data_IF_523857344962
#
_entry.id   IF_523857344962
#
_cell.length_a   1.000
_cell.length_b   1.000
_cell.length_c   1.000
_cell.angle_alpha   90.00
_cell.angle_beta   90.00
_cell.angle_gamma   90.00
#
_symmetry.space_group_name_H-M   'P 1'
#
loop_
_entity.id
_entity.type
_entity.pdbx_description
1 polymer ?
#
# COMPACT_ATOMS: atom_id res chain seq x y z
N UNK A 1 -0.45 -0.78 1.67
CA UNK A 1 -1.14 -1.08 0.26
C UNK A 1 -0.40 -1.07 -0.87
N UNK A 2 0.33 0.17 -1.08
CA UNK A 2 1.30 0.87 -2.02
C UNK A 2 2.19 -0.88 -2.46
N UNK A 3 3.27 -1.18 -1.61
CA UNK A 3 3.97 -2.27 -1.82
C UNK A 3 3.02 -3.21 -2.12
N UNK A 4 2.03 -3.97 -1.60
CA UNK A 4 1.51 -5.54 -1.45
C UNK A 4 1.59 -5.08 -3.56
N UNK A 5 0.98 -3.97 -4.14
CA UNK A 5 0.10 -3.49 -5.41
C UNK A 5 1.49 -3.50 -6.40
N UNK A 6 2.29 -2.61 -6.16
CA UNK A 6 3.03 -2.34 -6.93
C UNK A 6 4.94 -2.48 -6.48
N UNK A 7 5.28 -3.20 -5.66
CA UNK A 7 6.26 -3.75 -5.05
C UNK A 7 6.43 -5.14 -6.24
N UNK A 8 5.85 -5.56 -7.08
CA UNK A 8 6.23 -7.30 -7.23
C UNK A 8 6.69 -6.90 -8.34
N UNK A 9 6.55 -5.22 -9.14
CA UNK A 9 7.31 -4.62 -10.56
C UNK A 9 8.67 -4.59 -10.04
N UNK A 10 9.26 -4.55 -9.02
CA UNK A 10 10.48 -3.40 -8.41
C UNK A 10 11.35 -5.28 -8.62
N UNK A 11 12.28 -4.99 -8.99
CA UNK A 11 13.67 -5.93 -9.57
C UNK A 11 14.51 -5.61 -8.76
N UNK A 12 14.76 -6.45 -7.44
CA UNK A 12 15.81 -5.90 -6.18
C UNK A 12 17.07 -7.11 -7.14
N UNK A 13 17.21 -8.02 -7.92
CA UNK A 13 18.19 -8.68 -8.30
C UNK A 13 17.62 -10.08 -8.71
N UNK A 14 18.18 -11.04 -9.51
CA UNK A 14 17.79 -12.36 -10.39
C UNK A 14 17.84 -13.34 -9.22
N UNK A 15 17.83 -13.34 -7.37
CA UNK A 15 17.87 -14.18 -6.34
C UNK A 15 17.72 -13.85 -5.51
N UNK A 16 16.88 -12.36 -5.53
CA UNK A 16 17.24 -11.76 -4.04
C UNK A 16 15.81 -12.81 -3.17
N UNK A 17 16.31 -13.27 -2.42
CA UNK A 17 15.19 -13.86 -1.70
C UNK A 17 15.36 -13.35 0.07
N UNK A 18 14.57 -13.05 0.88
CA UNK A 18 15.06 -12.39 2.24
C UNK A 18 14.00 -13.72 2.87
N UNK A 19 14.65 -14.54 3.90
CA UNK A 19 13.67 -15.33 4.67
C UNK A 19 13.39 -16.32 3.66
N UNK A 20 13.60 -16.90 2.82
CA UNK A 20 13.25 -17.69 1.84
C UNK A 20 11.87 -17.23 0.95
N UNK A 21 11.74 -15.80 0.97
CA UNK A 21 10.51 -15.37 0.50
C UNK A 21 11.09 -14.02 -0.62
N UNK A 22 10.18 -13.69 -1.75
CA UNK A 22 10.32 -12.34 -2.32
C UNK A 22 10.75 -11.37 -1.30
N UNK A 23 12.06 -10.53 -1.85
CA UNK A 23 12.16 -9.13 -0.78
C UNK A 23 10.72 -8.68 -0.70
N UNK A 24 10.18 -8.11 -1.44
CA UNK A 24 8.88 -7.20 -1.85
C UNK A 24 7.36 -7.56 -1.06
N UNK A 25 7.31 -9.04 -0.66
CA UNK A 25 6.49 -9.83 -0.27
C UNK A 25 6.86 -9.33 1.66
N UNK A 26 8.28 -9.45 1.72
CA UNK A 26 8.86 -9.56 3.15
C UNK A 26 8.48 -8.22 3.55
N UNK A 27 8.87 -7.42 3.06
CA UNK A 27 8.73 -5.52 3.01
C UNK A 27 7.12 -5.38 3.33
N UNK A 28 6.51 -6.48 2.31
CA UNK A 28 4.90 -5.69 2.55
C UNK A 28 4.52 -6.22 3.91
N UNK A 29 5.00 -7.63 4.30
CA UNK A 29 4.60 -8.21 5.49
C UNK A 29 5.26 -7.75 6.67
N UNK A 30 6.21 -7.07 6.56
CA UNK A 30 6.53 -6.44 8.13
C UNK A 30 5.72 -4.89 8.24
N UNK A 31 6.00 -4.21 7.19
CA UNK A 31 4.56 -3.25 7.18
C UNK A 31 3.93 -3.21 7.59
N UNK A 32 2.55 -4.29 7.06
CA UNK A 32 1.22 -4.87 7.36
C UNK A 32 1.47 -5.19 9.19
N UNK A 33 2.53 -5.80 9.60
CA UNK A 33 2.55 -6.59 10.69
C UNK A 33 3.02 -4.89 12.14
N UNK A 34 3.77 -4.23 11.37
CA UNK A 34 3.78 -2.77 11.94
C UNK A 34 2.70 -2.31 12.06
N UNK A 35 1.70 -2.21 10.90
CA UNK A 35 0.31 -1.80 11.28
C UNK A 35 -0.18 -2.01 12.11
N UNK A 36 -0.59 -3.49 12.05
CA UNK A 36 -1.90 -4.08 12.78
C UNK A 36 -1.35 -3.91 13.90
N UNK A 37 -0.12 -4.16 14.39
CA UNK A 37 0.75 -4.04 15.85
C UNK A 37 0.33 -2.10 16.46
N UNK A 38 -0.06 -1.24 15.50
CA UNK A 38 0.52 -0.41 16.06
C UNK A 38 -1.00 0.28 16.21
N UNK A 39 -2.04 -0.27 15.23
CA UNK A 39 -3.41 0.09 14.95
C UNK A 39 -4.29 -0.95 16.69
N UNK A 40 -3.78 -1.87 16.74
CA UNK A 40 -3.96 -2.76 18.29
C UNK A 40 -3.62 -2.26 19.39
N UNK A 41 -2.18 -1.51 19.37
CA UNK A 41 -2.18 -0.69 20.88
C UNK A 41 -2.51 0.83 20.88
N UNK A 42 -3.00 1.78 19.54
CA UNK A 42 -3.59 2.64 19.80
C UNK A 42 -5.06 2.52 20.41
N UNK A 43 -5.95 1.30 19.65
CA UNK A 43 -7.16 0.80 20.38
C UNK A 43 -7.17 0.06 21.93
N UNK A 44 -6.21 0.05 22.26
CA UNK A 44 -5.81 -0.58 23.72
C UNK A 44 -5.78 0.87 24.45
N UNK A 45 -4.71 1.49 23.92
CA UNK A 45 -4.96 2.93 24.90
C UNK A 45 -5.68 3.81 24.80
N UNK A 46 -6.65 3.52 24.02
CA UNK A 46 -7.80 4.46 23.77
C UNK A 46 -9.03 3.67 25.37
N UNK A 47 -9.34 2.90 25.23
CA UNK A 47 -9.92 1.78 25.83
C UNK A 47 -9.92 2.11 27.30
N UNK A 48 -8.14 2.05 27.48
CA UNK A 48 -7.46 1.65 28.76
C UNK A 48 -7.83 2.98 29.38
N UNK A 49 -7.71 4.42 28.80
CA UNK A 49 -8.10 5.59 28.94
C UNK A 49 -9.70 5.86 29.08
N UNK A 50 -10.26 5.23 28.44
CA UNK A 50 -11.94 5.50 28.60
C UNK A 50 -12.18 4.12 29.61
N UNK A 51 -11.72 3.60 30.68
CA UNK A 51 -11.93 2.78 31.56
C UNK A 51 -12.71 1.58 30.61
N UNK A 52 -12.97 0.87 29.65
CA UNK A 52 -13.47 0.59 28.90
C UNK A 52 -15.26 0.87 28.61
N UNK A 53 -15.23 2.12 28.63
CA UNK A 53 -16.40 2.86 27.82
C UNK A 53 -16.36 3.40 26.66
N UNK A 54 -17.78 2.93 26.03
CA UNK A 54 -17.98 3.39 24.62
C UNK A 54 -18.64 4.60 24.88
N UNK A 55 -18.15 5.47 23.75
CA UNK A 55 -19.15 6.38 23.29
C UNK A 55 -20.88 6.32 23.11
N UNK A 56 -21.38 7.27 23.48
CA UNK A 56 -22.86 7.20 23.13
C UNK A 56 -23.29 7.28 22.30
N UNK A 57 -24.56 7.66 21.01
CA UNK A 57 -25.10 7.14 19.61
C UNK A 57 -25.80 8.46 19.56
N UNK A 58 -25.52 9.61 20.53
CA UNK A 58 -25.88 11.13 20.24
C UNK A 58 -24.47 12.01 20.67
N UNK A 59 -23.17 11.06 20.90
CA UNK A 59 -22.04 12.46 20.81
C UNK A 59 -21.41 12.09 19.58
N UNK A 60 -22.17 12.28 18.49
CA UNK A 60 -21.69 13.14 16.87
C UNK A 60 -20.67 14.30 17.17
N UNK A 61 -19.19 14.22 16.72
CA UNK A 61 -19.22 13.19 15.64
C UNK A 61 -17.96 11.87 16.19
N UNK A 62 -17.96 11.44 17.53
CA UNK A 62 -17.24 10.93 17.86
C UNK A 62 -17.80 8.89 18.12
N UNK A 63 -19.02 8.80 18.23
CA UNK A 63 -19.81 8.20 17.82
C UNK A 63 -19.76 7.42 16.63
N UNK A 64 -19.98 7.85 15.61
CA UNK A 64 -19.26 7.72 14.27
C UNK A 64 -17.82 6.85 13.68
N UNK A 65 -16.91 8.37 14.38
CA UNK A 65 -15.34 7.91 14.64
C UNK A 65 -15.44 6.34 15.21
N UNK A 66 -15.87 6.19 15.87
CA UNK A 66 -15.50 5.12 17.07
C UNK A 66 -16.52 3.58 16.18
N UNK A 67 -17.27 3.73 15.69
CA UNK A 67 -18.03 2.40 14.45
C UNK A 67 -17.15 2.61 13.40
N UNK A 68 -16.66 3.62 12.69
CA UNK A 68 -15.71 3.13 12.07
C UNK A 68 -14.20 3.05 12.19
N UNK A 69 -13.87 2.97 13.40
CA UNK A 69 -12.43 2.35 14.02
C UNK A 69 -12.85 1.11 14.46
N UNK A 70 -13.79 0.89 15.23
CA UNK A 70 -14.04 -0.64 15.20
C UNK A 70 -13.87 -1.47 14.01
N UNK A 71 -14.85 -1.20 12.87
CA UNK A 71 -14.32 -1.52 11.50
C UNK A 71 -13.40 -1.74 11.25
N UNK A 72 -12.47 -1.14 11.25
CA UNK A 72 -11.28 -0.89 10.93
C UNK A 72 -10.10 -1.96 11.14
N UNK A 73 -10.64 -1.85 12.93
CA UNK A 73 -9.69 -2.59 13.76
C UNK A 73 -10.35 -4.08 13.52
N UNK A 74 -11.28 -4.95 13.18
CA UNK A 74 -11.86 -5.66 13.06
C UNK A 74 -11.21 -6.62 11.36
N UNK A 75 -11.13 -5.56 10.45
CA UNK A 75 -10.40 -5.45 9.35
C UNK A 75 -8.57 -6.18 9.58
N UNK A 76 -8.93 -5.52 10.41
CA UNK A 76 -6.97 -5.69 10.75
C UNK A 76 -6.66 -6.98 11.14
N UNK A 77 -7.86 -7.17 12.46
CA UNK A 77 -7.69 -8.41 12.92
C UNK A 77 -7.76 -9.81 12.02
N UNK A 78 -9.05 -9.52 11.04
CA UNK A 78 -8.91 -9.99 10.03
C UNK A 78 -7.80 -10.61 8.96
N UNK A 79 -7.02 -9.21 8.71
CA UNK A 79 -6.24 -9.58 7.56
C UNK A 79 -4.76 -10.24 8.14
N UNK A 80 -4.59 -10.33 10.08
CA UNK A 80 -3.36 -10.97 10.58
C UNK A 80 -4.52 -12.80 10.31
N UNK A 81 -5.22 -12.61 10.70
CA UNK A 81 -5.45 -14.11 10.92
C UNK A 81 -5.67 -14.66 9.77
N UNK A 82 -5.90 -13.99 8.71
CA UNK A 82 -5.82 -14.43 7.34
C UNK A 82 -4.40 -14.86 6.73
N UNK A 83 -3.38 -14.21 7.34
CA UNK A 83 -2.24 -14.03 7.20
C UNK A 83 -1.65 -15.77 7.80
N UNK A 84 -1.90 -16.02 8.92
CA UNK A 84 -1.46 -16.90 9.71
C UNK A 84 -1.61 -18.24 9.13
N UNK A 85 -3.35 -17.78 8.57
CA UNK A 85 -3.76 -19.22 8.24
C UNK A 85 -3.39 -19.29 6.54
N UNK A 86 -3.00 -18.80 5.98
CA UNK A 86 -2.40 -18.62 4.45
C UNK A 86 -2.73 -19.84 3.54
N UNK A 87 -3.33 -19.83 2.66
CA UNK A 87 -3.37 -21.11 1.71
C UNK A 87 -1.70 -21.10 1.34
N UNK A 88 -1.69 -22.52 0.95
CA UNK A 88 -0.16 -22.86 -0.15
C UNK A 88 -0.70 -22.06 -1.21
N UNK A 89 0.50 -21.81 -1.83
CA UNK A 89 0.68 -20.21 -3.45
C UNK A 89 -0.33 -21.70 -4.24
N UNK A 90 -0.04 -22.93 -4.24
CA UNK A 90 -0.71 -23.94 -4.98
C UNK A 90 -2.17 -24.14 -4.73
N UNK A 91 -2.81 -23.97 -3.94
CA UNK A 91 -3.83 -24.28 -3.33
C UNK A 91 -5.34 -23.66 -4.01
N UNK A 92 -5.65 -24.71 -4.36
CA UNK A 92 -7.45 -24.67 -4.51
C UNK A 92 -8.09 -23.30 -3.92
N UNK A 93 -8.04 -23.14 -2.67
CA UNK A 93 -8.83 -21.41 -2.45
C UNK A 93 -7.78 -20.62 -2.22
N UNK A 94 -6.33 -20.62 -2.78
CA UNK A 94 -5.74 -19.20 -3.15
C UNK A 94 -6.76 -18.05 -3.70
N UNK A 95 -7.49 -18.69 -4.44
CA UNK A 95 -8.59 -17.40 -5.29
C UNK A 95 -9.11 -16.58 -4.05
N UNK A 96 -10.04 -17.42 -3.20
CA UNK A 96 -10.58 -16.89 -2.44
C UNK A 96 -9.98 -16.05 -1.06
N UNK A 97 -8.63 -16.57 -0.68
CA UNK A 97 -7.70 -15.69 0.25
C UNK A 97 -7.21 -14.69 -0.42
N UNK A 98 -6.89 -14.18 -2.07
CA UNK A 98 -6.62 -13.19 -2.39
C UNK A 98 -7.66 -12.20 -2.32
N UNK A 99 -8.93 -12.52 -2.31
CA UNK A 99 -9.86 -12.24 -2.47
C UNK A 99 -10.30 -11.11 -1.55
N UNK A 100 -10.48 -11.91 -0.61
CA UNK A 100 -10.81 -11.27 1.04
C UNK A 100 -9.49 -10.60 1.69
N UNK A 101 -8.25 -11.07 1.73
CA UNK A 101 -7.16 -10.14 1.94
C UNK A 101 -6.63 -8.87 1.11
N UNK A 102 -7.17 -9.07 -0.19
CA UNK A 102 -7.36 -7.90 -1.05
C UNK A 102 -8.59 -7.18 -0.63
N UNK A 103 -9.89 -7.38 -0.42
CA UNK A 103 -11.32 -6.74 -0.09
C UNK A 103 -11.10 -5.98 1.19
N UNK A 104 -10.63 -6.73 2.08
CA UNK A 104 -10.53 -6.23 4.18
C UNK A 104 -9.15 -5.42 4.18
N UNK A 105 -8.50 -5.40 3.16
CA UNK A 105 -6.59 -4.30 3.31
C UNK A 105 -7.48 -3.00 2.41
N UNK A 106 -8.39 -3.09 1.85
CA UNK A 106 -8.30 -1.64 0.72
C UNK A 106 -9.54 -1.11 1.30
N UNK A 107 -10.37 -2.08 2.61
CA UNK A 107 -11.80 -1.18 3.12
C UNK A 107 -11.24 -0.80 4.16
N UNK A 108 -10.09 -1.51 5.15
CA UNK A 108 -9.54 -0.82 6.36
C UNK A 108 -9.20 0.14 5.78
N UNK A 109 -8.64 0.56 4.66
CA UNK A 109 -7.40 1.58 4.39
C UNK A 109 -8.84 2.74 3.50
N UNK A 110 -9.61 2.30 3.26
CA UNK A 110 -10.47 3.62 2.78
C UNK A 110 -10.82 4.27 3.55
N UNK A 111 -11.25 3.77 4.76
CA UNK A 111 -12.44 4.22 5.63
C UNK A 111 -11.33 4.71 6.91
N UNK A 112 -10.08 4.20 6.64
CA UNK A 112 -9.22 5.22 7.71
C UNK A 112 -9.37 6.55 7.24
N UNK A 113 -9.72 6.94 6.03
CA UNK A 113 -9.18 8.62 5.61
C UNK A 113 -10.64 9.36 6.46
N UNK A 114 -12.07 9.22 6.15
CA UNK A 114 -12.81 10.04 6.90
C UNK A 114 -13.15 9.30 8.49
N UNK A 115 -12.27 8.31 8.81
CA UNK A 115 -11.98 8.41 10.12
C UNK A 115 -11.45 9.19 10.54
N UNK A 116 -10.15 9.21 10.24
CA UNK A 116 -9.11 10.11 10.98
C UNK A 116 -9.86 11.65 10.65
N UNK A 117 -10.54 12.05 10.01
CA UNK A 117 -11.19 13.48 9.60
C UNK A 117 -12.22 13.94 10.83
N UNK A 118 -12.98 13.17 10.95
CA UNK A 118 -13.91 12.53 11.91
C UNK A 118 -13.87 13.28 13.44
N UNK A 119 -12.11 12.47 14.17
CA UNK A 119 -12.22 13.26 15.29
C UNK A 119 -10.99 14.11 15.52
N UNK A 120 -10.82 14.74 14.48
CA UNK A 120 -9.82 16.04 13.95
C UNK A 120 -11.14 17.33 13.73
N UNK A 121 -12.45 17.10 14.11
CA UNK A 121 -13.44 17.80 13.93
C UNK A 121 -13.98 18.54 14.86
N UNK A 122 -13.33 18.03 15.81
CA UNK A 122 -13.53 18.59 17.84
C UNK A 122 -13.08 19.94 17.40
N UNK A 123 -13.56 20.94 18.14
CA UNK A 123 -12.83 21.98 18.60
C UNK A 123 -11.63 22.17 18.85
N UNK A 124 -10.36 22.30 18.51
CA UNK A 124 -9.00 22.85 19.14
C UNK A 124 -8.60 24.16 18.38
N UNK A 125 -7.41 24.66 18.87
CA UNK A 125 -6.71 25.74 18.34
C UNK A 125 -5.77 25.21 17.31
N UNK A 126 -5.16 23.79 16.84
CA UNK A 126 -4.41 23.67 15.83
C UNK A 126 -5.35 22.59 14.83
N UNK A 127 -6.50 22.93 14.67
CA UNK A 127 -7.62 22.16 13.94
C UNK A 127 -7.27 22.86 12.43
N UNK A 128 -7.23 23.70 12.21
CA UNK A 128 -7.18 24.27 11.16
C UNK A 128 -6.11 23.29 10.00
N UNK A 129 -4.74 23.36 10.94
CA UNK A 129 -3.29 22.92 10.64
C UNK A 129 -3.46 21.75 10.50
N UNK A 130 -3.95 20.41 11.12
CA UNK A 130 -4.12 19.49 11.15
C UNK A 130 -4.88 18.86 9.87
N UNK A 131 -6.36 19.96 9.79
CA UNK A 131 -7.01 19.55 8.52
C UNK A 131 -5.99 19.34 7.64
N UNK A 132 -5.30 20.70 7.34
CA UNK A 132 -4.77 21.05 6.15
C UNK A 132 -3.63 19.61 5.98
N UNK A 133 -2.72 19.38 6.81
CA UNK A 133 -1.60 18.45 6.24
C UNK A 133 -2.53 17.07 6.19
N UNK A 134 -3.89 16.61 7.11
CA UNK A 134 -4.32 15.39 6.32
C UNK A 134 -4.59 15.70 4.90
N UNK A 135 -5.34 16.65 4.74
CA UNK A 135 -5.69 16.79 3.16
C UNK A 135 -4.75 16.69 2.08
N UNK A 136 -3.20 17.45 2.40
CA UNK A 136 -2.02 17.15 1.98
C UNK A 136 -1.74 15.79 1.28
N UNK A 137 -1.85 14.67 2.77
CA UNK A 137 -1.64 13.47 2.99
C UNK A 137 -2.58 12.78 1.95
N UNK A 138 -3.73 13.07 2.17
CA UNK A 138 -4.92 12.09 1.13
C UNK A 138 -4.59 12.40 -0.12
N UNK A 139 -4.07 13.94 -0.37
CA UNK A 139 -4.50 14.32 -2.16
C UNK A 139 -2.94 13.47 -2.32
N UNK A 140 -1.80 13.59 -1.72
CA UNK A 140 -0.69 13.07 -1.63
C UNK A 140 -0.88 11.58 -1.85
N UNK A 141 -1.41 10.91 -1.16
CA UNK A 141 -1.81 9.29 -1.68
C UNK A 141 -2.60 8.74 -2.93
N UNK A 142 -3.30 9.88 -3.34
CA UNK A 142 -4.33 9.32 -4.62
C UNK A 142 -3.28 9.54 -5.79
N UNK A 143 -2.30 10.64 -5.50
CA UNK A 143 -1.18 11.24 -6.79
C UNK A 143 -0.63 10.05 -6.89
N UNK A 144 -0.09 9.63 -5.92
CA UNK A 144 0.99 8.42 -6.23
C UNK A 144 0.26 7.36 -6.52
N UNK A 145 -0.97 7.19 -6.37
CA UNK A 145 -1.43 5.84 -6.89
C UNK A 145 -1.70 5.85 -8.46
N UNK A 146 -2.37 6.89 -8.65
CA UNK A 146 -2.89 7.43 -10.28
C UNK A 146 -1.12 7.28 -10.88
N UNK A 147 -0.06 7.93 -10.39
CA UNK A 147 0.96 7.60 -11.15
C UNK A 147 1.77 6.26 -11.41
N UNK A 148 1.84 5.60 -9.87
CA UNK A 148 2.37 4.22 -10.02
C UNK A 148 1.17 3.53 -10.87
N UNK A 149 0.06 3.63 -11.20
CA UNK A 149 -1.06 2.76 -12.38
C UNK A 149 -0.66 3.58 -13.80
N UNK A 150 -0.24 4.34 -14.05
CA UNK A 150 -0.03 5.21 -14.88
C UNK A 150 1.41 4.01 -15.88
N UNK A 151 2.15 4.20 -14.45
CA UNK A 151 3.61 3.52 -14.88
C UNK A 151 3.51 2.17 -15.42
N UNK A 152 2.60 1.29 -14.02
CA UNK A 152 2.63 0.08 -14.59
C UNK A 152 1.79 0.19 -15.88
N UNK A 153 0.89 0.70 -16.28
CA UNK A 153 0.16 0.51 -18.07
C UNK A 153 1.23 0.63 -18.60
N UNK A 154 2.01 1.93 -18.65
CA UNK A 154 3.03 1.88 -19.35
C UNK A 154 4.12 0.84 -19.56
N UNK A 155 4.20 0.05 -18.92
CA UNK A 155 5.31 -1.40 -18.61
C UNK A 155 4.35 -2.47 -19.20
N UNK A 156 3.06 -2.17 -19.01
CA UNK A 156 2.40 -3.58 -19.73
C UNK A 156 2.01 -2.95 -21.03
N UNK A 157 2.19 -1.77 -21.35
CA UNK A 157 2.10 -1.72 -22.69
C UNK A 157 3.55 -1.47 -23.59
N UNK A 158 4.47 -1.51 -22.98
CA UNK A 158 6.12 -1.37 -23.85
C UNK A 158 6.52 -2.97 -23.58
N UNK A 159 5.85 -4.07 -22.79
CA UNK A 159 5.73 -5.41 -22.74
C UNK A 159 4.88 -6.11 -23.74
N UNK A 160 3.97 -5.64 -24.04
CA UNK A 160 3.18 -6.24 -25.00
C UNK A 160 3.61 -5.59 -26.66
N UNK A 161 3.88 -4.86 -26.27
CA UNK A 161 4.76 -4.03 -28.24
C UNK A 161 5.90 -4.94 -28.54
N UNK A 162 6.82 -5.05 -27.63
CA UNK A 162 8.41 -5.86 -27.33
C UNK A 162 7.43 -7.40 -28.05
N UNK A 163 6.73 -7.83 -27.24
CA UNK A 163 6.37 -9.64 -27.71
C UNK A 163 5.80 -9.21 -29.16
N UNK A 164 5.00 -8.15 -29.59
CA UNK A 164 4.30 -8.61 -31.04
C UNK A 164 5.58 -8.27 -31.85
N UNK A 165 6.57 -7.51 -31.83
CA UNK A 165 8.04 -7.11 -32.49
C UNK A 165 8.33 -8.39 -32.22
N UNK A 166 8.63 -9.12 -31.31
CA UNK A 166 9.97 -10.39 -31.37
C UNK A 166 9.20 -11.50 -31.98
N UNK A 167 7.61 -11.43 -31.91
CA UNK A 167 6.52 -12.73 -32.84
C UNK A 167 6.55 -12.67 -34.10
N UNK A 168 6.84 -11.11 -34.85
CA UNK A 168 6.87 -11.18 -36.18
C UNK A 168 7.96 -10.90 -36.86
N UNK A 169 9.30 -10.52 -36.27
CA UNK A 169 10.56 -11.30 -36.46
C UNK A 169 10.95 -11.91 -36.47
N UNK A 170 10.64 -13.21 -35.45
CA UNK A 170 10.79 -14.85 -35.68
C UNK A 170 10.50 -15.75 -36.51
N UNK A 171 8.87 -14.89 -36.92
CA UNK A 171 8.15 -15.32 -37.62
C UNK A 171 8.98 -15.46 -39.38
N UNK A 172 9.89 -13.84 -39.91
CA UNK A 172 10.13 -13.08 -41.05
C UNK A 172 11.58 -13.87 -41.02
N UNK A 173 12.29 -14.37 -40.12
CA UNK A 173 13.54 -14.73 -39.97
C UNK A 173 14.04 -15.87 -39.41
N UNK A 174 14.08 -17.02 -40.12
CA UNK A 174 14.75 -18.09 -40.27
C UNK A 174 16.08 -18.43 -40.01
N UNK A 175 16.90 -17.28 -40.40
CA UNK A 175 18.28 -17.75 -40.48
C UNK A 175 19.19 -16.51 -40.02
N UNK A 176 18.26 -15.34 -39.18
CA UNK A 176 19.01 -14.16 -39.15
C UNK A 176 19.96 -13.92 -38.17
N UNK A 177 20.81 -12.82 -38.01
CA UNK A 177 21.87 -12.54 -37.17
C UNK A 177 21.08 -12.68 -35.36
N UNK A 178 21.74 -12.95 -34.22
CA UNK A 178 20.88 -13.00 -33.29
C UNK A 178 20.55 -11.62 -32.68
N UNK A 179 19.54 -11.89 -31.70
CA UNK A 179 19.03 -10.64 -31.80
C UNK A 179 19.74 -9.96 -30.16
N UNK A 180 20.87 -9.96 -30.24
CA UNK A 180 21.64 -9.21 -29.00
C UNK A 180 21.44 -7.46 -28.81
N UNK A 181 21.16 -6.88 -29.77
CA UNK A 181 21.02 -5.28 -29.72
C UNK A 181 19.24 -4.94 -28.64
N UNK A 182 18.49 -5.99 -29.06
CA UNK A 182 17.07 -5.98 -28.38
C UNK A 182 17.12 -6.14 -27.06
N UNK A 183 18.00 -7.32 -26.92
CA UNK A 183 18.50 -7.84 -25.21
C UNK A 183 18.78 -6.61 -24.23
N UNK A 184 20.02 -6.05 -24.85
CA UNK A 184 20.79 -4.96 -24.23
C UNK A 184 19.19 -3.90 -24.13
N UNK A 185 18.66 -3.07 -25.05
CA UNK A 185 17.66 -2.12 -24.73
C UNK A 185 16.45 -2.72 -23.65
N UNK A 186 16.08 -3.83 -23.88
CA UNK A 186 14.95 -4.33 -22.83
C UNK A 186 15.75 -5.02 -21.42
N UNK A 187 16.65 -4.70 -21.33
CA UNK A 187 17.41 -5.20 -19.90
C UNK A 187 17.71 -3.47 -19.00
N UNK A 188 17.87 -2.47 -20.25
CA UNK A 188 18.12 -1.56 -19.60
C UNK A 188 17.04 -0.45 -19.35
N UNK A 189 16.01 -0.53 -20.30
CA UNK A 189 13.97 0.14 -20.09
C UNK A 189 14.04 -0.55 -18.55
N UNK A 190 14.08 -1.83 -18.25
CA UNK A 190 13.70 -2.78 -17.16
C UNK A 190 14.57 -2.08 -16.11
N UNK A 191 15.48 -1.43 -16.26
CA UNK A 191 16.16 -0.93 -15.38
C UNK A 191 16.39 0.49 -14.87
N UNK A 192 15.64 1.05 -15.60
CA UNK A 192 14.98 2.49 -15.64
C UNK A 192 13.82 2.51 -15.29
N UNK A 193 12.62 1.51 -15.36
CA UNK A 193 11.82 1.72 -14.15
C UNK A 193 11.80 1.35 -13.17
N UNK A 194 12.46 0.43 -13.02
CA UNK A 194 13.04 -0.32 -11.23
C UNK A 194 13.29 1.16 -10.90
N UNK A 195 14.03 1.74 -11.20
CA UNK A 195 14.89 3.12 -10.74
C UNK A 195 13.73 4.04 -10.32
N UNK A 196 13.15 4.23 -11.51
CA UNK A 196 11.40 5.27 -10.73
C UNK A 196 10.57 4.58 -9.91
N UNK A 197 10.15 3.64 -9.87
CA UNK A 197 9.33 3.01 -9.01
C UNK A 197 10.09 2.92 -7.84
N UNK A 198 11.41 2.68 -7.30
CA UNK A 198 12.05 2.57 -6.65
C UNK A 198 12.08 4.71 -5.99
N UNK A 199 12.66 4.98 -6.22
CA UNK A 199 12.51 6.25 -6.16
C UNK A 199 11.05 7.45 -5.81
N UNK A 200 10.31 6.53 -6.56
CA UNK A 200 8.71 6.95 -6.18
C UNK A 200 8.59 6.68 -4.37
N UNK A 201 8.78 5.34 -3.83
CA UNK A 201 8.38 4.43 -3.01
C UNK A 201 9.18 5.11 -2.11
N UNK A 202 10.53 5.74 -1.83
CA UNK A 202 11.45 6.53 -1.34
C UNK A 202 10.93 7.84 -1.62
N UNK A 203 10.29 8.66 -2.11
CA UNK A 203 9.30 9.73 -2.12
C UNK A 203 8.28 10.09 -1.17
N UNK A 204 7.94 8.73 -1.49
CA UNK A 204 6.15 8.35 -0.99
C UNK A 204 6.39 8.23 0.81
N UNK A 205 7.43 7.58 0.83
CA UNK A 205 7.80 7.51 2.32
C UNK A 205 8.68 8.66 3.36
N UNK A 206 9.30 9.80 2.38
CA UNK A 206 10.00 10.76 2.92
C UNK A 206 8.88 11.99 3.15
N UNK A 207 7.97 11.76 2.02
CA UNK A 207 6.47 13.08 2.22
C UNK A 207 5.46 12.51 3.32
N UNK A 208 5.10 10.90 3.64
CA UNK A 208 5.20 10.88 4.68
C UNK A 208 5.36 10.91 5.55
N UNK A 209 6.34 10.71 6.16
CA UNK A 209 7.30 11.12 7.30
C UNK A 209 7.35 12.55 7.64
N UNK A 210 7.12 13.55 6.94
CA UNK A 210 7.35 15.20 6.66
C UNK A 210 6.10 15.36 7.27
N UNK A 211 5.13 14.32 6.77
CA UNK A 211 3.82 15.21 6.80
C UNK A 211 3.03 14.58 8.45
N UNK A 212 3.91 13.16 8.85
CA UNK A 212 3.35 12.70 10.08
C UNK A 212 3.88 13.41 11.42
N UNK A 213 5.02 14.35 11.07
CA UNK A 213 5.86 14.71 12.17
C UNK A 213 5.01 15.91 12.76
N UNK A 214 4.62 16.89 11.40
CA UNK A 214 4.14 18.42 11.91
C UNK A 214 2.78 17.61 12.66
N UNK A 215 2.05 16.68 12.16
CA UNK A 215 0.76 16.43 12.75
C UNK A 215 1.11 15.71 13.76
N UNK A 216 1.71 14.39 14.14
CA UNK A 216 1.95 14.36 15.35
C UNK A 216 2.58 16.03 16.51
N UNK A 217 2.83 16.80 16.34
CA UNK A 217 3.36 17.95 17.27
C UNK A 217 2.07 18.81 17.21
N UNK A 218 0.95 18.90 16.41
CA UNK A 218 -0.19 19.84 16.23
C UNK A 218 -1.16 19.09 17.69
N UNK A 219 -0.67 17.93 17.54
CA UNK A 219 -1.83 16.75 18.86
C UNK A 219 -0.99 17.26 20.17
N UNK A 220 -0.32 17.41 20.28
CA UNK A 220 0.30 17.43 21.75
C UNK A 220 0.66 19.27 22.30
N UNK A 221 0.29 19.92 21.55
CA UNK A 221 0.30 21.53 21.61
C UNK A 221 -1.03 21.95 21.68
#
# INVERSE_FOLDING_TARGET
VLFARYGRTLRFGSNDELLGEKIWFQVHRLIACLTTVLTLLGFFFILVFATGGWVESDEQPEFTHSVLGGIIICCALLQAWMALFRCHPDGSFRFIFNWLHRLTGLLAFFLSVPTIFLIISEPGDNRAGMIVILSLWSVWVVLIVIILEIIRFCIQRSLSEEVDRKVSTELYDINGPPMMNSDIKDINNASVWNKCILALFLLHFIVSIALAIPLISLVWQ
#
